data_IF_909590981516
#
_entry.id   IF_909590981516
#
_cell.length_a   1.000
_cell.length_b   1.000
_cell.length_c   1.000
_cell.angle_alpha   90.00
_cell.angle_beta   90.00
_cell.angle_gamma   90.00
#
_symmetry.space_group_name_H-M   'P 1'
#
loop_
_entity.id
_entity.type
_entity.pdbx_description
1 polymer ?
#
# COMPACT_ATOMS: atom_id res chain seq x y z
N UNK A 1 31.18 -26.61 13.85
CA UNK A 1 31.44 -25.71 15.23
C UNK A 1 30.84 -24.44 15.13
N UNK A 2 29.69 -24.52 15.47
CA UNK A 2 29.13 -22.73 16.12
C UNK A 2 29.76 -22.04 16.43
N UNK A 3 30.34 -20.59 15.83
CA UNK A 3 31.07 -19.53 16.17
C UNK A 3 30.04 -19.08 17.69
N UNK A 4 30.71 -19.35 18.66
CA UNK A 4 30.19 -18.81 20.16
C UNK A 4 30.66 -17.16 19.97
N UNK A 5 29.64 -15.97 19.75
CA UNK A 5 29.89 -15.19 20.50
C UNK A 5 30.52 -14.79 21.98
N UNK A 6 31.10 -14.89 21.90
CA UNK A 6 31.99 -14.49 23.33
C UNK A 6 31.92 -13.30 24.02
N UNK A 7 30.93 -11.86 23.43
CA UNK A 7 31.24 -11.02 23.68
C UNK A 7 29.62 -10.47 24.65
N UNK A 8 29.63 -9.87 25.76
CA UNK A 8 28.44 -9.31 26.31
C UNK A 8 28.11 -8.30 25.34
N UNK A 9 26.19 -8.29 25.02
CA UNK A 9 26.12 -7.11 24.07
C UNK A 9 25.93 -5.74 25.19
N UNK A 10 26.87 -4.86 24.24
CA UNK A 10 26.69 -3.27 24.32
C UNK A 10 25.40 -2.98 25.43
N UNK A 11 25.90 -2.20 26.65
CA UNK A 11 24.76 -1.42 27.36
C UNK A 11 24.43 -0.65 26.92
N UNK A 12 25.39 -0.31 25.72
CA UNK A 12 24.49 1.58 25.05
C UNK A 12 23.74 0.64 23.64
N UNK A 13 24.06 -0.29 23.20
CA UNK A 13 22.90 -0.77 22.36
C UNK A 13 22.11 -1.75 22.93
N UNK A 14 22.04 -2.08 23.95
CA UNK A 14 20.31 -2.14 24.84
C UNK A 14 19.54 -0.72 25.31
N UNK A 15 20.59 0.03 25.58
CA UNK A 15 19.73 1.35 25.60
C UNK A 15 19.10 1.83 24.25
N UNK A 16 20.17 1.73 23.07
CA UNK A 16 19.48 2.28 22.21
C UNK A 16 18.08 1.36 21.35
N UNK A 17 18.46 0.32 21.57
CA UNK A 17 16.78 -0.57 21.49
C UNK A 17 15.79 0.01 22.47
N UNK A 18 15.93 -0.04 23.56
CA UNK A 18 14.73 0.36 24.67
C UNK A 18 14.18 1.85 24.39
N UNK A 19 15.26 2.85 23.68
CA UNK A 19 14.75 4.17 22.94
C UNK A 19 14.23 3.72 21.52
N UNK A 20 14.91 3.04 20.69
CA UNK A 20 13.75 2.89 19.37
C UNK A 20 12.35 2.17 20.23
N UNK A 21 12.17 1.23 20.98
CA UNK A 21 10.64 0.83 21.67
C UNK A 21 9.91 1.42 22.14
N UNK A 22 10.25 3.26 22.73
CA UNK A 22 9.80 4.28 23.11
C UNK A 22 9.74 5.14 22.07
N UNK A 23 10.53 5.54 21.47
CA UNK A 23 10.61 6.69 20.46
C UNK A 23 11.74 6.43 19.75
N UNK A 24 10.35 5.35 18.30
CA UNK A 24 11.23 4.79 17.17
C UNK A 24 11.70 5.69 16.43
N UNK A 25 11.20 6.93 16.14
CA UNK A 25 11.76 8.13 15.37
C UNK A 25 12.71 8.81 15.47
N UNK A 26 13.38 8.38 16.88
CA UNK A 26 14.61 9.19 17.54
C UNK A 26 15.98 8.06 17.51
N UNK A 27 15.67 6.76 16.72
CA UNK A 27 16.95 5.99 16.48
C UNK A 27 16.92 5.73 15.00
N UNK A 28 17.41 6.73 13.69
CA UNK A 28 18.33 5.80 12.47
C UNK A 28 19.33 5.34 12.14
N UNK A 29 19.42 4.10 11.84
CA UNK A 29 20.69 3.75 11.20
C UNK A 29 21.66 2.73 12.48
N UNK A 30 20.52 2.73 13.49
CA UNK A 30 21.56 2.16 15.35
C UNK A 30 22.12 2.97 15.98
N UNK A 31 21.70 4.44 15.45
CA UNK A 31 22.52 5.99 15.99
C UNK A 31 21.05 6.65 16.74
N UNK A 32 21.59 7.69 18.11
CA UNK A 32 20.45 7.96 18.88
C UNK A 32 20.28 9.77 18.24
N UNK A 33 19.30 10.12 17.57
CA UNK A 33 19.04 11.51 17.61
C UNK A 33 18.87 12.17 18.18
N UNK A 34 19.94 13.09 19.50
CA UNK A 34 19.85 13.83 20.85
C UNK A 34 18.89 15.19 20.31
N UNK A 35 19.24 15.56 18.87
CA UNK A 35 18.26 16.50 19.13
C UNK A 35 17.10 16.15 18.92
N UNK A 36 16.10 15.62 17.87
CA UNK A 36 15.28 14.79 17.94
C UNK A 36 14.39 14.09 19.26
N UNK A 37 15.50 13.59 20.24
CA UNK A 37 15.16 13.24 21.61
C UNK A 37 15.13 14.29 22.30
N UNK A 38 15.68 15.26 22.20
CA UNK A 38 15.53 16.52 23.30
C UNK A 38 14.82 17.54 22.98
N UNK A 39 13.82 17.16 22.04
CA UNK A 39 12.74 17.54 21.02
C UNK A 39 11.49 17.04 21.87
N UNK A 40 11.57 15.84 21.61
CA UNK A 40 10.21 15.07 22.35
C UNK A 40 10.22 14.82 23.60
N UNK A 41 11.37 15.38 24.28
CA UNK A 41 11.80 15.30 25.84
C UNK A 41 11.47 16.88 26.23
N UNK A 42 11.18 18.15 25.29
CA UNK A 42 11.05 19.46 25.17
C UNK A 42 9.58 19.75 25.50
N UNK A 43 9.02 20.55 25.91
CA UNK A 43 7.68 21.26 25.69
C UNK A 43 7.30 22.64 24.60
N UNK A 44 8.85 22.56 24.24
CA UNK A 44 9.14 23.89 23.14
C UNK A 44 9.57 23.69 22.43
N UNK A 45 9.81 24.11 21.37
CA UNK A 45 10.24 23.87 19.64
C UNK A 45 12.10 24.79 19.31
N UNK A 46 12.63 23.58 19.46
CA UNK A 46 14.10 23.97 19.82
C UNK A 46 14.79 24.26 17.88
N UNK A 47 15.24 25.27 17.64
CA UNK A 47 15.73 25.90 16.28
C UNK A 47 17.36 25.14 16.29
N UNK A 48 17.36 24.40 15.15
CA UNK A 48 18.63 23.88 14.58
C UNK A 48 18.97 23.03 13.98
N UNK A 49 17.53 21.78 13.44
CA UNK A 49 18.21 20.97 12.42
C UNK A 49 18.80 20.94 11.15
N UNK A 50 20.22 20.95 11.17
CA UNK A 50 20.68 20.69 10.05
C UNK A 50 19.87 19.96 8.72
N UNK A 51 19.81 20.52 7.51
CA UNK A 51 18.91 20.30 6.61
C UNK A 51 19.35 18.68 5.72
N UNK A 52 18.51 17.52 6.13
CA UNK A 52 18.60 16.34 5.58
C UNK A 52 17.59 15.64 4.86
N UNK A 53 17.26 15.02 3.66
CA UNK A 53 16.01 14.67 3.30
C UNK A 53 15.13 14.01 4.11
N UNK A 54 14.17 15.15 4.11
CA UNK A 54 12.78 14.75 4.43
C UNK A 54 11.31 15.69 3.94
N UNK A 55 10.43 15.32 4.32
CA UNK A 55 9.25 16.11 3.78
C UNK A 55 9.03 16.96 4.68
N UNK A 56 9.11 18.65 4.50
CA UNK A 56 8.45 19.62 5.63
C UNK A 56 8.00 20.45 5.09
N UNK A 57 6.78 20.96 5.42
CA UNK A 57 5.50 21.67 5.43
C UNK A 57 5.16 22.61 6.70
N UNK A 58 4.76 23.99 6.47
CA UNK A 58 4.14 24.50 7.30
C UNK A 58 3.35 23.79 8.19
N UNK A 59 2.81 23.54 9.17
CA UNK A 59 1.93 22.68 10.32
C UNK A 59 2.56 21.63 10.82
N UNK A 60 3.68 21.11 10.50
CA UNK A 60 4.09 19.67 10.59
C UNK A 60 4.07 19.23 12.17
N UNK A 61 4.60 20.49 12.63
CA UNK A 61 5.03 20.51 13.99
C UNK A 61 3.98 20.72 15.33
N UNK A 62 2.63 21.00 14.20
CA UNK A 62 1.42 21.21 15.11
C UNK A 62 0.67 20.27 14.98
N UNK A 63 0.17 19.36 13.92
CA UNK A 63 0.04 18.02 13.82
C UNK A 63 0.67 16.74 14.94
N UNK A 64 2.29 16.82 14.70
CA UNK A 64 2.24 15.73 15.90
C UNK A 64 1.76 16.19 17.74
N UNK A 65 1.99 17.25 17.71
CA UNK A 65 1.45 17.65 19.20
C UNK A 65 0.05 17.55 18.82
N UNK A 66 -0.89 17.73 18.03
CA UNK A 66 -2.33 17.74 18.22
C UNK A 66 -3.00 16.42 17.72
N UNK A 67 -2.13 15.13 17.92
CA UNK A 67 -1.95 13.34 17.66
C UNK A 67 -1.48 13.05 19.30
N UNK A 68 -0.58 13.24 19.70
CA UNK A 68 -0.32 13.20 21.51
C UNK A 68 -0.81 13.95 22.12
N UNK A 69 -2.03 15.21 22.31
CA UNK A 69 -2.95 15.74 22.45
C UNK A 69 -3.76 14.54 22.91
N UNK A 70 -4.32 14.29 24.56
CA UNK A 70 -5.61 13.22 24.41
C UNK A 70 -6.30 14.50 24.35
N UNK A 71 -7.71 13.32 23.52
CA UNK A 71 -9.26 13.83 23.59
C UNK A 71 -9.98 13.34 24.66
N UNK A 72 -11.08 14.50 25.12
CA UNK A 72 -12.02 14.41 25.81
C UNK A 72 -13.28 14.28 25.28
N UNK A 73 -13.76 13.57 24.14
CA UNK A 73 -14.74 13.10 23.39
C UNK A 73 -15.11 11.90 23.68
N UNK A 74 -16.56 11.45 23.98
CA UNK A 74 -16.81 10.28 24.00
C UNK A 74 -17.75 9.64 22.75
N UNK A 75 -18.07 8.35 22.44
CA UNK A 75 -18.77 7.73 22.29
C UNK A 75 -19.80 7.84 22.36
N UNK A 76 -21.48 7.96 21.48
CA UNK A 76 -22.95 8.15 22.27
C UNK A 76 -23.00 6.62 21.34
N UNK A 77 -23.85 5.92 21.53
CA UNK A 77 -24.38 5.03 21.35
C UNK A 77 -26.15 5.32 20.15
N UNK A 78 -26.15 5.05 19.28
CA UNK A 78 -27.77 5.62 18.53
C UNK A 78 -28.13 4.30 18.12
N UNK A 79 -28.91 3.64 19.77
CA UNK A 79 -29.60 2.16 19.74
C UNK A 79 -31.03 2.16 18.42
N UNK A 80 -31.43 3.49 18.17
CA UNK A 80 -32.83 3.40 17.43
C UNK A 80 -32.24 3.12 15.93
N UNK A 81 -31.16 3.62 15.60
CA UNK A 81 -30.45 3.55 14.15
C UNK A 81 -29.70 2.03 13.70
N UNK A 82 -29.03 1.59 14.85
CA UNK A 82 -28.60 0.58 14.98
C UNK A 82 -28.88 -1.10 14.48
N UNK A 83 -28.56 -1.97 13.48
CA UNK A 83 -29.06 -3.25 13.38
C UNK A 83 -28.87 -3.92 14.14
N UNK A 84 -29.55 -4.88 14.59
CA UNK A 84 -28.87 -5.81 15.74
C UNK A 84 -28.15 -5.58 16.78
N UNK A 85 -28.48 -4.11 17.35
CA UNK A 85 -27.25 -3.78 18.26
C UNK A 85 -26.13 -4.75 19.28
N UNK A 86 -26.94 -5.29 19.46
CA UNK A 86 -26.82 -6.51 20.58
C UNK A 86 -25.03 -7.47 19.96
N UNK A 87 -25.85 -8.33 18.57
CA UNK A 87 -24.90 -9.53 17.76
C UNK A 87 -24.13 -8.45 16.83
N UNK A 88 -24.11 -7.38 16.12
CA UNK A 88 -23.84 -6.64 15.37
C UNK A 88 -21.84 -6.83 15.63
N UNK A 89 -21.23 -7.09 14.58
CA UNK A 89 -20.13 -6.77 15.09
C UNK A 89 -19.08 -5.59 14.33
N UNK A 90 -19.84 -4.87 13.63
CA UNK A 90 -19.78 -3.78 12.29
C UNK A 90 -20.23 -2.50 13.13
N UNK A 91 -19.35 -1.64 12.91
CA UNK A 91 -19.58 -0.40 13.45
C UNK A 91 -19.70 0.93 12.82
N UNK A 92 -20.50 1.73 12.88
CA UNK A 92 -20.21 2.78 12.43
C UNK A 92 -20.43 3.66 13.24
N UNK A 93 -19.45 5.07 12.78
CA UNK A 93 -19.09 6.27 13.96
C UNK A 93 -19.32 7.23 12.97
N UNK A 94 -20.12 8.21 13.45
CA UNK A 94 -20.65 9.72 13.04
C UNK A 94 -19.82 10.77 13.66
N UNK A 95 -18.69 11.66 12.68
CA UNK A 95 -18.05 12.58 13.48
C UNK A 95 -17.11 13.16 12.28
N UNK A 96 -15.85 13.79 13.19
CA UNK A 96 -15.23 13.87 12.34
C UNK A 96 -13.42 12.56 12.51
N UNK A 97 -12.86 12.29 11.66
CA UNK A 97 -12.63 10.90 11.45
C UNK A 97 -11.22 11.12 11.80
N UNK A 98 -10.77 11.80 12.43
CA UNK A 98 -9.39 11.83 13.65
C UNK A 98 -9.86 11.75 15.00
N UNK A 99 -10.95 12.70 15.12
CA UNK A 99 -11.13 12.56 16.52
C UNK A 99 -12.31 10.59 16.85
N UNK A 100 -12.79 10.67 15.77
CA UNK A 100 -12.97 8.75 15.59
C UNK A 100 -12.22 8.02 15.86
N UNK A 101 -10.90 8.12 15.53
CA UNK A 101 -9.48 7.61 14.94
C UNK A 101 -9.33 7.31 16.32
N UNK A 102 -8.86 8.76 17.33
CA UNK A 102 -8.24 8.82 18.44
C UNK A 102 -8.83 7.60 19.70
N UNK A 103 -10.23 8.22 19.47
CA UNK A 103 -11.30 7.71 20.55
C UNK A 103 -11.38 5.99 20.37
N UNK A 104 -11.33 5.96 19.45
CA UNK A 104 -11.07 3.99 18.95
C UNK A 104 -9.74 3.25 18.96
N UNK A 105 -8.52 3.85 19.43
CA UNK A 105 -7.20 3.93 19.35
C UNK A 105 -7.14 2.73 20.19
N UNK A 106 -7.31 3.05 21.58
CA UNK A 106 -7.01 1.84 22.51
C UNK A 106 -7.76 0.87 22.76
N UNK A 107 -8.83 0.83 21.74
CA UNK A 107 -10.06 -0.20 22.09
C UNK A 107 -9.04 -1.31 20.75
N UNK A 108 -9.11 -0.77 19.83
CA UNK A 108 -8.54 -1.25 18.45
C UNK A 108 -6.34 -1.30 18.36
N UNK A 109 -6.31 -0.81 18.94
CA UNK A 109 -4.67 -0.79 18.66
C UNK A 109 -4.14 -2.22 18.26
N UNK A 110 -3.49 -2.05 17.46
CA UNK A 110 -2.57 -3.29 16.56
C UNK A 110 -3.77 -4.58 16.26
N UNK A 111 -5.18 -4.07 16.13
CA UNK A 111 -6.03 -4.84 16.31
C UNK A 111 -6.10 -4.99 14.28
N UNK A 112 -6.64 -3.78 13.40
CA UNK A 112 -6.92 -3.85 12.14
C UNK A 112 -5.66 -4.79 10.98
N UNK A 113 -6.91 -5.50 10.45
CA UNK A 113 -6.07 -6.22 9.78
C UNK A 113 -5.70 -5.69 8.32
N UNK A 114 -6.78 -4.82 7.62
CA UNK A 114 -6.74 -3.77 6.26
C UNK A 114 -7.76 -2.62 6.75
N UNK A 115 -6.75 -1.35 6.32
CA UNK A 115 -7.60 -0.49 6.04
C UNK A 115 -7.58 0.19 4.58
N UNK A 116 -8.67 0.37 4.48
CA UNK A 116 -9.04 1.14 2.91
C UNK A 116 -9.73 2.29 3.35
N UNK A 117 -9.11 3.87 2.08
CA UNK A 117 -9.98 5.13 2.38
C UNK A 117 -9.44 5.56 1.05
N UNK A 118 -10.25 6.27 0.51
CA UNK A 118 -10.70 7.06 -0.49
C UNK A 118 -10.81 8.82 0.53
N UNK A 119 -9.73 9.46 0.31
CA UNK A 119 -9.15 10.56 1.08
C UNK A 119 -9.61 11.71 -0.30
N UNK A 120 -10.21 13.29 0.51
CA UNK A 120 -10.18 14.04 -0.87
C UNK A 120 -9.01 14.35 -1.29
N UNK A 121 -9.14 14.60 -2.94
CA UNK A 121 -7.65 14.68 -3.75
C UNK A 121 -7.10 15.53 -3.63
N UNK A 122 -7.76 16.52 -3.22
CA UNK A 122 -7.38 18.13 -3.43
C UNK A 122 -7.10 18.55 -4.65
N UNK A 123 -8.23 18.69 -5.52
CA UNK A 123 -8.26 18.92 -6.68
C UNK A 123 -8.71 20.76 -6.98
N UNK A 124 -8.43 21.36 -5.68
CA UNK A 124 -9.37 22.98 -5.53
C UNK A 124 -10.78 22.84 -5.82
N UNK A 125 -11.69 22.00 -5.76
CA UNK A 125 -12.84 22.04 -6.02
C UNK A 125 -13.45 21.21 -4.77
N UNK A 126 -12.49 19.93 -4.45
CA UNK A 126 -13.02 18.90 -3.54
C UNK A 126 -13.26 18.94 -1.49
N UNK A 127 -11.95 19.92 -1.26
CA UNK A 127 -10.94 20.08 -0.46
C UNK A 127 -12.02 21.18 0.64
N UNK A 128 -12.09 20.60 1.71
CA UNK A 128 -12.60 21.22 2.95
C UNK A 128 -11.50 20.55 3.90
N UNK A 129 -10.76 21.47 4.57
CA UNK A 129 -10.42 21.14 6.06
C UNK A 129 -10.25 22.50 6.65
N UNK A 130 -10.70 22.46 8.01
CA UNK A 130 -10.59 23.50 9.43
C UNK A 130 -9.79 23.79 10.58
N UNK A 131 -8.80 24.07 10.51
CA UNK A 131 -7.86 24.00 11.86
C UNK A 131 -7.41 25.63 12.20
N UNK A 132 -8.08 26.45 11.88
CA UNK A 132 -7.77 27.62 12.42
C UNK A 132 -8.92 28.23 14.11
N UNK A 133 -8.56 27.36 15.08
CA UNK A 133 -8.59 27.45 16.05
C UNK A 133 -9.17 29.18 17.06
N UNK A 134 -8.11 29.81 16.00
CA UNK A 134 -8.06 31.69 16.53
C UNK A 134 -9.22 32.40 15.93
N UNK A 135 -9.95 31.62 15.10
CA UNK A 135 -11.30 32.80 14.47
C UNK A 135 -12.41 33.12 15.38
N UNK A 136 -12.66 34.31 14.92
CA UNK A 136 -13.88 34.95 15.71
C UNK A 136 -15.13 34.10 14.84
N UNK A 137 -16.31 33.85 16.30
CA UNK A 137 -17.56 33.96 15.33
C UNK A 137 -18.26 33.93 14.19
N UNK A 138 -18.07 35.22 14.55
CA UNK A 138 -18.15 36.17 13.09
C UNK A 138 -17.70 36.63 11.61
N UNK A 139 -15.98 35.95 12.09
CA UNK A 139 -15.61 35.40 10.65
C UNK A 139 -15.97 33.63 10.10
N UNK A 140 -15.84 32.80 11.18
CA UNK A 140 -16.50 31.72 10.78
C UNK A 140 -18.10 31.76 10.09
N UNK A 141 -18.65 32.48 10.26
CA UNK A 141 -20.02 32.54 9.79
C UNK A 141 -20.00 33.42 8.23
N UNK A 142 -18.47 34.20 7.80
CA UNK A 142 -18.67 34.87 6.43
C UNK A 142 -17.98 33.34 5.67
N UNK A 143 -17.43 32.88 6.16
CA UNK A 143 -16.69 32.02 5.41
C UNK A 143 -17.66 30.19 4.82
N UNK A 144 -18.64 30.13 5.69
CA UNK A 144 -19.34 29.13 5.46
C UNK A 144 -20.62 29.83 4.16
N UNK A 145 -20.28 29.59 3.07
CA UNK A 145 -21.19 29.98 2.03
C UNK A 145 -21.24 28.55 1.22
N UNK A 146 -21.49 26.94 1.89
CA UNK A 146 -21.57 26.25 1.32
C UNK A 146 -22.11 24.90 2.18
N UNK A 147 -23.14 24.24 2.06
CA UNK A 147 -23.44 23.05 2.79
C UNK A 147 -23.76 22.15 1.94
N UNK A 148 -23.24 20.83 2.56
CA UNK A 148 -23.64 19.28 1.11
C UNK A 148 -25.14 19.02 1.46
N UNK A 149 -25.42 17.91 0.51
CA UNK A 149 -26.56 17.53 0.79
C UNK A 149 -26.82 16.85 1.92
N UNK A 150 -25.78 16.48 2.90
CA UNK A 150 -26.07 16.06 4.05
C UNK A 150 -26.10 17.26 5.34
N UNK A 151 -26.36 18.65 5.10
CA UNK A 151 -25.68 19.73 5.98
C UNK A 151 -24.85 19.63 6.64
N UNK A 152 -23.78 18.95 6.13
CA UNK A 152 -22.11 19.66 6.51
C UNK A 152 -21.62 20.80 5.88
N UNK A 153 -21.71 22.20 7.04
CA UNK A 153 -20.73 23.15 6.37
C UNK A 153 -19.25 23.06 6.02
N UNK A 154 -19.21 23.75 4.65
CA UNK A 154 -18.17 23.46 4.00
C UNK A 154 -16.90 24.20 3.91
N UNK A 155 -15.90 24.41 3.87
CA UNK A 155 -14.95 25.52 3.83
C UNK A 155 -14.08 25.34 2.40
N UNK A 156 -13.89 26.53 1.40
CA UNK A 156 -13.03 25.52 0.24
C UNK A 156 -11.11 26.00 0.38
N UNK A 157 -10.98 25.33 0.31
CA UNK A 157 -9.20 25.09 0.33
C UNK A 157 -9.16 25.22 -1.64
N UNK A 158 -8.57 26.62 -1.86
CA UNK A 158 -8.89 26.87 -3.09
C UNK A 158 -7.08 26.58 -3.61
N UNK A 159 -6.93 26.81 -4.69
CA UNK A 159 -5.25 26.47 -5.53
C UNK A 159 -4.68 27.79 -5.64
N UNK A 160 -5.44 28.90 -4.81
CA UNK A 160 -4.71 30.06 -4.77
C UNK A 160 -3.98 30.38 -3.23
N UNK A 161 -4.62 29.21 -2.41
CA UNK A 161 -4.24 29.32 -1.15
C UNK A 161 -2.54 28.75 -0.60
N UNK A 162 -1.96 29.71 -0.32
CA UNK A 162 -0.72 29.40 0.01
C UNK A 162 -0.66 28.22 0.92
N UNK A 163 -1.25 28.08 1.25
CA UNK A 163 -0.85 26.52 2.45
C UNK A 163 -1.51 25.25 1.29
N UNK A 164 -1.83 25.49 0.39
CA UNK A 164 -2.81 24.70 0.05
C UNK A 164 -2.38 22.59 0.08
N UNK A 165 -1.18 22.70 -0.44
CA UNK A 165 -0.75 21.10 0.23
C UNK A 165 -0.19 21.13 1.26
N UNK A 166 0.36 22.02 1.99
CA UNK A 166 -0.05 21.83 3.61
C UNK A 166 -1.06 21.71 4.50
N UNK A 167 -2.15 22.11 4.16
CA UNK A 167 -3.00 21.79 4.62
C UNK A 167 -3.60 20.25 4.48
N UNK A 168 -3.64 19.86 3.76
CA UNK A 168 -4.09 18.26 2.92
C UNK A 168 -2.97 17.68 3.58
N UNK A 169 -1.40 18.16 3.79
CA UNK A 169 -0.53 16.84 4.69
C UNK A 169 -0.58 16.65 5.67
N UNK A 170 -1.11 17.70 6.84
CA UNK A 170 -1.55 18.15 7.95
C UNK A 170 -2.52 16.84 8.53
N UNK A 171 -3.96 17.18 7.97
CA UNK A 171 -4.86 16.09 7.57
C UNK A 171 -4.49 15.04 7.45
N UNK A 172 -4.11 14.48 6.67
CA UNK A 172 -3.59 13.12 6.31
C UNK A 172 -2.61 12.48 7.03
N UNK A 173 -1.41 13.22 7.35
CA UNK A 173 -0.51 13.10 8.50
C UNK A 173 -1.18 12.23 9.89
N UNK A 174 -1.67 13.41 10.24
CA UNK A 174 -2.74 13.09 12.09
C UNK A 174 -3.62 11.57 11.69
N UNK A 175 -3.97 11.44 10.87
CA UNK A 175 -5.04 10.40 10.79
C UNK A 175 -4.27 9.22 10.27
N UNK A 176 -2.63 9.64 9.34
CA UNK A 176 -2.08 8.05 8.86
C UNK A 176 -1.15 7.61 10.04
N UNK A 177 -0.81 8.70 11.04
CA UNK A 177 -0.04 8.21 11.98
C UNK A 177 -0.98 7.19 13.32
N UNK A 178 -2.19 7.53 13.14
CA UNK A 178 -3.36 6.84 14.59
C UNK A 178 -3.13 5.59 13.63
N UNK A 179 -3.66 5.58 12.24
CA UNK A 179 -4.52 4.42 11.59
C UNK A 179 -3.08 3.51 11.50
N UNK A 180 -1.44 3.82 11.36
CA UNK A 180 -0.78 3.17 11.59
C UNK A 180 -0.95 2.62 13.10
N UNK A 181 -0.94 2.71 14.25
CA UNK A 181 -0.88 2.38 15.80
C UNK A 181 -2.19 1.06 15.34
N UNK A 182 -3.47 1.10 15.08
CA UNK A 182 -4.32 0.29 15.23
C UNK A 182 -3.82 -0.49 13.72
N UNK A 183 -3.17 -0.54 13.10
CA UNK A 183 -2.67 -1.81 12.36
C UNK A 183 -2.63 -3.15 13.18
N UNK A 184 -2.37 -4.29 12.62
CA UNK A 184 -2.00 -5.26 13.26
C UNK A 184 -0.50 -5.38 12.58
N UNK A 185 0.18 -6.49 13.02
CA UNK A 185 1.66 -6.44 12.84
C UNK A 185 1.78 -7.09 10.99
N UNK A 186 0.94 -7.80 10.44
CA UNK A 186 0.96 -8.17 9.12
C UNK A 186 -0.52 -7.65 8.55
N UNK A 187 -0.70 -6.11 9.12
CA UNK A 187 -1.93 -5.73 8.44
C UNK A 187 -1.51 -4.35 7.33
N UNK A 188 -2.25 -4.00 6.44
CA UNK A 188 -2.21 -3.28 5.34
C UNK A 188 -3.22 -1.76 4.97
N UNK A 189 -2.78 -0.91 4.25
CA UNK A 189 -2.97 0.02 4.26
C UNK A 189 -3.17 0.28 2.83
N UNK A 190 -4.64 0.76 2.45
CA UNK A 190 -4.98 0.69 0.79
C UNK A 190 -5.49 2.50 0.63
N UNK A 191 -4.51 3.42 0.31
CA UNK A 191 -4.77 4.75 -0.62
C UNK A 191 -5.22 4.98 -1.61
N UNK A 192 -6.80 5.70 -1.94
CA UNK A 192 -7.08 5.70 -3.11
C UNK A 192 -6.60 7.01 -3.22
N UNK A 193 -5.87 7.71 -4.53
CA UNK A 193 -5.33 9.14 -5.02
C UNK A 193 -5.63 8.94 -6.33
N UNK A 194 -5.95 10.76 -6.89
CA UNK A 194 -5.40 10.89 -8.29
C UNK A 194 -3.29 11.52 -8.59
N UNK A 195 -3.25 12.09 -9.60
CA UNK A 195 -2.11 13.03 -9.58
C UNK A 195 -1.89 13.84 -8.92
N UNK A 196 -2.68 14.89 -8.28
CA UNK A 196 -2.40 15.71 -7.61
C UNK A 196 -1.44 15.95 -6.20
N UNK A 197 -1.77 14.89 -5.97
CA UNK A 197 -1.08 14.72 -4.39
C UNK A 197 -0.56 13.16 -4.25
N UNK A 198 -0.33 12.28 -5.23
CA UNK A 198 0.25 11.20 -5.17
C UNK A 198 1.35 11.19 -4.80
N UNK A 199 2.32 12.19 -5.27
CA UNK A 199 3.70 12.26 -4.58
C UNK A 199 3.76 12.48 -3.04
N UNK A 200 3.25 13.31 -2.96
CA UNK A 200 3.26 14.07 -1.67
C UNK A 200 2.20 13.08 -0.09
N UNK A 201 1.53 12.18 -0.67
CA UNK A 201 0.92 10.85 0.20
C UNK A 201 2.23 9.83 -0.04
N UNK A 202 2.42 9.59 -1.16
CA UNK A 202 3.78 8.62 -1.29
C UNK A 202 5.23 9.42 -0.22
N UNK A 203 5.74 10.42 -0.44
CA UNK A 203 6.57 10.47 0.85
C UNK A 203 6.07 10.72 2.11
N UNK A 204 4.81 11.26 2.49
CA UNK A 204 3.87 10.90 3.96
C UNK A 204 4.08 9.29 4.22
N UNK A 205 3.12 8.63 3.40
CA UNK A 205 3.50 7.19 4.02
C UNK A 205 5.21 6.63 4.02
N UNK A 206 6.35 6.91 3.80
CA UNK A 206 7.42 6.55 3.92
C UNK A 206 7.81 7.15 5.01
N UNK A 207 7.75 8.12 5.73
CA UNK A 207 7.41 8.45 7.33
C UNK A 207 6.52 7.83 8.03
N UNK A 208 5.29 7.16 7.78
CA UNK A 208 4.76 7.15 8.51
C UNK A 208 5.17 5.76 8.63
N UNK A 209 5.26 4.88 7.66
CA UNK A 209 5.08 3.62 7.15
C UNK A 209 6.90 2.81 7.41
N UNK A 210 7.19 3.82 7.12
CA UNK A 210 9.18 3.57 6.52
C UNK A 210 8.77 2.64 4.92
N UNK A 211 9.91 3.58 4.52
CA UNK A 211 9.98 3.31 2.69
C UNK A 211 9.97 1.49 2.47
N UNK A 212 10.74 1.10 3.52
CA UNK A 212 10.73 -0.49 3.35
C UNK A 212 9.66 -1.27 3.50
N UNK A 213 8.78 -0.66 4.01
CA UNK A 213 7.13 -1.31 4.08
C UNK A 213 6.05 -0.98 2.82
N UNK A 214 6.58 -0.45 1.92
CA UNK A 214 5.78 0.30 0.84
C UNK A 214 5.60 -1.14 -0.31
N UNK A 215 4.57 -1.62 -0.59
CA UNK A 215 4.21 -2.70 -1.54
C UNK A 215 4.29 -2.33 -2.51
N UNK A 216 2.76 -1.67 -2.82
CA UNK A 216 2.84 -1.46 -4.54
C UNK A 216 2.08 -0.14 -4.43
N UNK A 217 1.92 0.68 -5.67
CA UNK A 217 1.04 1.69 -6.44
C UNK A 217 0.38 0.77 -7.51
N UNK A 218 -1.00 0.56 -7.39
CA UNK A 218 -1.76 -0.22 -8.02
C UNK A 218 -2.50 0.87 -8.69
N UNK A 219 -2.40 0.55 -10.34
CA UNK A 219 -3.38 1.49 -11.35
C UNK A 219 -4.64 0.94 -11.32
N UNK A 220 -5.18 2.36 -11.06
CA UNK A 220 -7.13 1.77 -11.65
C UNK A 220 -7.65 2.19 -12.60
N UNK A 221 -7.68 1.87 -13.83
CA UNK A 221 -8.33 2.49 -15.08
C UNK A 221 -9.79 2.78 -15.02
N UNK A 222 -10.05 3.84 -14.30
CA UNK A 222 -11.25 4.60 -14.36
C UNK A 222 -12.26 4.57 -15.63
N UNK A 223 -11.16 4.50 -17.09
CA UNK A 223 -12.34 4.74 -18.09
C UNK A 223 -11.90 3.86 -19.09
N UNK A 224 -12.49 3.01 -19.88
CA UNK A 224 -12.59 2.58 -21.16
C UNK A 224 -12.00 2.60 -22.12
N UNK A 225 -12.13 4.11 -22.39
CA UNK A 225 -11.48 4.34 -23.58
C UNK A 225 -10.91 5.56 -23.36
N UNK A 226 -9.87 6.10 -24.09
CA UNK A 226 -9.41 7.51 -24.09
C UNK A 226 -10.45 8.36 -24.07
N UNK A 227 -10.05 9.73 -23.51
CA UNK A 227 -11.00 11.10 -23.65
C UNK A 227 -10.09 11.99 -25.04
N UNK A 228 -11.53 11.69 -26.79
CA UNK A 228 -10.74 12.91 -27.77
C UNK A 228 -10.69 14.34 -27.22
N UNK A 229 -11.44 14.67 -26.21
CA UNK A 229 -11.35 16.04 -26.05
C UNK A 229 -10.02 16.48 -25.08
N UNK A 230 -9.62 15.61 -24.85
CA UNK A 230 -8.21 15.29 -23.63
C UNK A 230 -7.41 16.45 -24.17
N UNK A 231 -6.74 17.57 -23.79
CA UNK A 231 -6.18 19.18 -24.21
C UNK A 231 -4.50 17.98 -24.65
N UNK A 232 -3.82 17.31 -23.49
CA UNK A 232 -2.67 16.52 -23.59
C UNK A 232 -2.73 14.75 -23.98
N UNK A 233 -2.60 14.01 -22.66
CA UNK A 233 -3.23 13.14 -22.53
C UNK A 233 -4.54 12.74 -21.64
N UNK A 234 -5.03 11.77 -22.48
CA UNK A 234 -6.50 11.22 -21.10
C UNK A 234 -5.73 10.45 -20.18
N UNK A 235 -6.89 11.26 -19.19
CA UNK A 235 -6.63 10.74 -17.84
C UNK A 235 -7.72 9.32 -17.38
N UNK A 236 -7.05 8.24 -17.72
CA UNK A 236 -7.80 7.30 -17.67
C UNK A 236 -7.76 6.19 -16.22
N UNK A 237 -7.03 7.10 -15.15
CA UNK A 237 -6.85 6.18 -14.52
C UNK A 237 -6.28 6.80 -13.25
N UNK A 238 -6.90 6.26 -12.03
CA UNK A 238 -6.13 6.66 -10.56
C UNK A 238 -5.20 5.80 -9.94
N UNK A 239 -4.37 6.08 -8.64
CA UNK A 239 -3.92 5.20 -8.07
C UNK A 239 -4.14 4.58 -6.71
N UNK A 240 -3.86 3.74 -6.58
CA UNK A 240 -3.93 3.35 -5.26
C UNK A 240 -2.73 2.50 -4.49
N UNK A 241 -2.37 3.90 -3.69
CA UNK A 241 -1.40 3.24 -2.67
C UNK A 241 -0.97 2.21 -1.37
N UNK A 242 -0.14 1.47 -2.08
CA UNK A 242 -0.59 0.06 -0.79
C UNK A 242 1.35 0.11 0.31
N UNK A 243 0.93 0.50 1.21
CA UNK A 243 1.37 0.05 2.77
C UNK A 243 1.25 -1.09 3.24
N UNK A 244 2.43 -2.06 3.93
CA UNK A 244 2.01 -3.10 4.90
C UNK A 244 2.84 -2.02 6.25
N UNK A 245 1.79 -2.35 7.35
CA UNK A 245 2.52 -2.25 8.70
C UNK A 245 3.89 -2.85 9.28
N UNK A 246 4.29 -4.18 8.75
CA UNK A 246 5.77 -4.73 8.32
C UNK A 246 5.01 -5.66 7.05
N UNK A 247 6.40 -5.69 5.91
CA UNK A 247 6.17 -5.91 4.64
C UNK A 247 6.65 -7.52 4.48
N UNK A 248 7.41 -7.79 5.50
CA UNK A 248 8.12 -9.03 5.97
C UNK A 248 7.24 -10.63 6.30
N UNK A 249 5.59 -9.78 7.01
CA UNK A 249 4.35 -10.21 7.45
C UNK A 249 3.78 -10.49 7.21
N UNK A 250 3.25 -9.36 5.91
CA UNK A 250 2.56 -9.02 4.88
C UNK A 250 2.09 -10.72 4.09
N UNK A 251 0.73 -11.07 4.18
CA UNK A 251 0.51 -12.06 3.47
C UNK A 251 -0.92 -11.81 2.29
N UNK A 252 -1.04 -12.01 1.15
CA UNK A 252 -1.84 -11.35 -0.29
C UNK A 252 -3.36 -12.08 0.19
N UNK A 253 -3.38 -13.16 1.18
CA UNK A 253 -4.54 -13.78 1.24
C UNK A 253 -5.32 -14.20 -0.04
N UNK A 254 -4.65 -15.24 -1.24
CA UNK A 254 -5.14 -14.83 -2.39
C UNK A 254 -6.99 -15.52 -2.30
N UNK A 255 -7.58 -14.99 -3.37
CA UNK A 255 -8.93 -15.90 -3.08
C UNK A 255 -8.96 -16.95 -4.64
N UNK A 256 -9.83 -17.96 -3.98
CA UNK A 256 -8.81 -19.48 -4.39
C UNK A 256 -9.59 -19.40 -5.91
N UNK A 257 -9.45 -20.00 -6.74
CA UNK A 257 -10.29 -19.90 -8.21
C UNK A 257 -11.46 -20.29 -8.43
N UNK A 258 -11.69 -19.45 -9.35
CA UNK A 258 -13.23 -19.58 -9.66
C UNK A 258 -13.05 -21.00 -10.39
N UNK A 259 -14.49 -21.50 -10.72
CA UNK A 259 -14.69 -22.97 -11.16
C UNK A 259 -14.31 -22.35 -12.94
N UNK A 260 -14.79 -20.92 -13.37
CA UNK A 260 -14.18 -21.15 -14.81
C UNK A 260 -13.02 -20.67 -14.77
N UNK A 261 -12.63 -20.60 -13.96
CA UNK A 261 -10.61 -20.42 -14.21
C UNK A 261 -9.97 -22.20 -14.12
N UNK A 262 -10.66 -23.07 -13.08
CA UNK A 262 -10.24 -24.33 -12.93
C UNK A 262 -10.85 -25.06 -14.57
N UNK A 263 -11.92 -24.30 -15.10
CA UNK A 263 -12.04 -25.61 -16.72
C UNK A 263 -11.09 -25.25 -17.09
N UNK A 264 -10.40 -23.96 -17.60
CA UNK A 264 -9.20 -24.11 -18.25
C UNK A 264 -8.51 -24.78 -18.10
N UNK A 265 -8.19 -25.88 -17.10
CA UNK A 265 -6.82 -26.51 -16.70
C UNK A 265 -7.59 -28.37 -17.37
N UNK A 266 -7.05 -28.84 -17.99
CA UNK A 266 -7.18 -30.05 -18.89
C UNK A 266 -6.40 -31.32 -18.18
N UNK A 267 -6.47 -32.66 -18.46
CA UNK A 267 -5.70 -33.25 -18.63
C UNK A 267 -5.45 -34.43 -19.71
N UNK A 268 -5.52 -34.00 -21.22
CA UNK A 268 -6.25 -34.63 -22.53
C UNK A 268 -4.46 -35.70 -22.95
N UNK A 269 -3.86 -35.59 -21.83
CA UNK A 269 -2.46 -36.98 -21.73
C UNK A 269 -2.31 -37.96 -21.00
N UNK A 270 -3.53 -37.78 -20.09
CA UNK A 270 -3.91 -38.65 -18.72
C UNK A 270 -2.58 -38.72 -17.59
N UNK A 271 -1.84 -37.42 -17.71
CA UNK A 271 -0.72 -37.16 -16.85
C UNK A 271 -0.94 -37.58 -15.22
N UNK A 272 -0.43 -37.86 -13.98
CA UNK A 272 -0.60 -38.65 -13.36
C UNK A 272 -0.48 -37.55 -11.67
N UNK A 273 0.03 -36.54 -12.35
CA UNK A 273 -0.26 -34.78 -11.89
C UNK A 273 -1.70 -33.84 -11.36
N UNK A 274 -2.49 -35.04 -12.86
CA UNK A 274 -3.84 -34.42 -12.93
C UNK A 274 -3.61 -32.85 -13.98
N UNK A 275 -4.90 -32.24 -14.03
CA UNK A 275 -5.13 -30.97 -14.90
C UNK A 275 -4.03 -30.42 -15.23
N UNK A 276 -3.66 -29.71 -16.08
CA UNK A 276 -2.97 -28.38 -16.59
C UNK A 276 -3.66 -27.61 -17.76
N UNK A 277 -2.59 -26.78 -17.90
CA UNK A 277 -2.94 -25.97 -18.67
C UNK A 277 -1.73 -25.78 -20.05
N UNK A 278 -1.91 -25.18 -20.93
CA UNK A 278 -0.40 -25.12 -21.97
C UNK A 278 0.07 -23.54 -21.24
N UNK A 279 1.23 -23.50 -20.95
CA UNK A 279 2.56 -22.57 -21.14
C UNK A 279 3.31 -22.01 -22.61
N UNK A 280 3.55 -21.01 -22.54
CA UNK A 280 4.69 -20.52 -23.91
C UNK A 280 5.82 -21.34 -23.44
N UNK A 281 6.68 -21.86 -23.96
CA UNK A 281 8.32 -21.90 -23.81
C UNK A 281 9.02 -20.70 -24.15
N UNK A 282 8.85 -19.99 -24.75
CA UNK A 282 9.69 -18.98 -25.21
C UNK A 282 9.40 -17.84 -24.63
N UNK A 283 10.28 -16.96 -24.78
CA UNK A 283 10.25 -15.56 -23.65
C UNK A 283 10.87 -14.45 -24.75
N UNK A 284 10.51 -12.92 -24.42
CA UNK A 284 10.68 -11.74 -25.15
C UNK A 284 12.07 -11.60 -25.29
N UNK A 285 13.18 -11.91 -24.15
CA UNK A 285 14.21 -12.07 -23.78
C UNK A 285 15.55 -12.83 -24.77
N UNK A 286 15.86 -12.49 -26.03
CA UNK A 286 17.06 -13.37 -26.18
C UNK A 286 17.98 -13.01 -26.24
N UNK A 287 18.04 -14.92 -25.59
CA UNK A 287 19.71 -15.38 -25.42
C UNK A 287 20.20 -16.08 -25.91
N UNK A 288 21.24 -15.89 -26.53
CA UNK A 288 21.68 -16.26 -27.75
C UNK A 288 22.20 -18.43 -27.66
N UNK A 289 22.49 -18.22 -25.85
CA UNK A 289 22.09 -20.11 -25.33
C UNK A 289 21.42 -20.75 -25.39
N UNK A 290 20.05 -20.05 -25.32
CA UNK A 290 18.78 -20.21 -25.16
C UNK A 290 18.04 -20.87 -26.68
N UNK A 291 18.99 -20.32 -27.84
CA UNK A 291 18.21 -20.56 -29.22
C UNK A 291 19.12 -22.11 -29.58
N UNK A 292 17.86 -22.67 -29.62
CA UNK A 292 18.27 -24.30 -29.93
C UNK A 292 17.15 -25.08 -30.67
N UNK A 293 17.62 -25.96 -30.98
CA UNK A 293 16.72 -26.80 -31.79
C UNK A 293 15.56 -27.96 -30.97
N UNK A 294 14.60 -27.98 -31.47
CA UNK A 294 13.61 -28.68 -30.39
C UNK A 294 13.50 -29.98 -31.80
N UNK A 295 13.38 -31.10 -31.41
CA UNK A 295 12.70 -32.25 -32.07
C UNK A 295 11.52 -32.95 -32.09
N UNK A 296 10.44 -32.55 -32.39
CA UNK A 296 9.32 -33.20 -31.77
C UNK A 296 9.04 -34.45 -32.17
N UNK A 297 8.72 -35.28 -31.85
CA UNK A 297 7.93 -36.81 -31.64
C UNK A 297 7.78 -37.31 -32.98
N UNK A 298 7.13 -36.28 -34.03
CA UNK A 298 6.92 -36.33 -35.52
C UNK A 298 8.41 -36.14 -36.40
N UNK A 299 9.32 -35.62 -36.06
CA UNK A 299 10.57 -35.39 -36.41
C UNK A 299 10.58 -34.13 -36.93
N UNK A 300 9.86 -33.09 -36.58
CA UNK A 300 9.56 -32.24 -36.78
C UNK A 300 10.36 -31.10 -35.98
N UNK A 301 11.71 -30.03 -36.47
CA UNK A 301 12.43 -29.32 -36.02
C UNK A 301 12.04 -27.60 -35.93
N UNK A 302 11.27 -27.55 -34.57
CA UNK A 302 10.94 -26.36 -33.71
C UNK A 302 12.14 -24.92 -33.61
N UNK A 303 12.38 -23.96 -33.94
CA UNK A 303 12.39 -23.17 -33.47
C UNK A 303 12.27 -22.12 -32.54
N UNK A 304 12.57 -21.19 -31.63
CA UNK A 304 11.92 -20.35 -31.35
C UNK A 304 11.36 -19.36 -32.11
N UNK A 305 10.24 -18.47 -32.04
CA UNK A 305 10.12 -17.68 -32.69
C UNK A 305 10.79 -16.21 -33.47
N UNK A 306 11.17 -15.70 -34.31
CA UNK A 306 11.80 -14.63 -34.75
C UNK A 306 11.95 -13.77 -33.55
N UNK A 307 13.40 -13.18 -32.62
CA UNK A 307 13.10 -12.37 -31.35
C UNK A 307 13.16 -12.66 -30.43
N UNK A 308 12.49 -14.01 -30.50
CA UNK A 308 12.27 -14.49 -28.89
C UNK A 308 13.73 -15.69 -28.83
N UNK A 309 13.56 -16.63 -27.94
CA UNK A 309 14.49 -17.40 -27.16
C UNK A 309 13.71 -18.40 -26.44
N UNK A 310 14.15 -19.49 -26.07
CA UNK A 310 13.41 -20.64 -24.62
C UNK A 310 14.04 -19.83 -23.70
N UNK A 311 12.58 -20.45 -22.30
CA UNK A 311 12.30 -20.01 -21.40
C UNK A 311 13.63 -20.88 -20.42
N UNK A 312 14.00 -22.19 -20.93
CA UNK A 312 15.43 -22.62 -20.54
C UNK A 312 15.46 -22.83 -21.22
N UNK A 313 16.94 -23.37 -20.51
CA UNK A 313 18.18 -23.76 -21.12
C UNK A 313 18.38 -24.89 -21.84
N UNK A 314 18.91 -25.90 -23.14
CA UNK A 314 18.65 -27.08 -23.60
C UNK A 314 18.78 -28.15 -22.19
N UNK A 315 19.53 -28.26 -21.51
CA UNK A 315 20.02 -29.35 -20.14
C UNK A 315 18.39 -28.88 -19.70
N UNK A 316 18.04 -28.05 -18.98
CA UNK A 316 16.68 -28.22 -18.30
C UNK A 316 15.49 -28.58 -19.09
N UNK A 317 15.51 -28.18 -20.68
CA UNK A 317 14.68 -28.74 -21.58
C UNK A 317 14.41 -30.51 -21.55
N UNK A 318 15.54 -30.80 -21.68
CA UNK A 318 15.76 -32.56 -21.81
C UNK A 318 15.28 -33.10 -20.02
N UNK A 319 15.75 -31.97 -19.30
CA UNK A 319 15.01 -32.94 -17.94
C UNK A 319 13.57 -32.77 -17.99
N UNK A 320 12.71 -31.68 -17.86
CA UNK A 320 11.46 -31.54 -18.19
C UNK A 320 10.63 -32.18 -19.24
N UNK A 321 11.44 -32.69 -20.09
CA UNK A 321 10.91 -33.89 -21.16
C UNK A 321 10.80 -35.14 -20.77
N UNK A 322 12.27 -35.63 -19.78
CA UNK A 322 11.76 -36.96 -19.29
C UNK A 322 11.23 -36.85 -18.23
N UNK A 323 11.00 -35.91 -17.49
CA UNK A 323 9.84 -35.81 -16.41
C UNK A 323 8.56 -35.11 -17.15
N UNK A 324 7.88 -35.60 -18.35
CA UNK A 324 6.71 -35.51 -19.10
C UNK A 324 6.22 -33.95 -18.80
N UNK A 325 6.71 -32.99 -18.60
CA UNK A 325 6.32 -31.51 -18.13
C UNK A 325 6.08 -31.19 -19.53
N UNK A 326 6.77 -31.19 -20.94
CA UNK A 326 6.26 -31.12 -22.24
C UNK A 326 5.35 -31.14 -22.97
N UNK A 327 4.67 -30.77 -23.74
CA UNK A 327 3.60 -31.32 -24.21
C UNK A 327 3.87 -30.85 -26.03
N UNK A 328 3.55 -31.95 -26.80
CA UNK A 328 3.69 -32.23 -28.35
C UNK A 328 1.96 -32.01 -29.24
N UNK A 329 1.02 -31.85 -28.24
CA UNK A 329 0.05 -32.41 -28.74
C UNK A 329 -0.39 -33.38 -29.03
N UNK A 330 -1.89 -34.14 -29.30
CA UNK A 330 -2.16 -35.65 -29.08
C UNK A 330 -1.54 -36.50 -30.54
N UNK A 331 -0.75 -35.68 -31.50
CA UNK A 331 -0.29 -35.93 -32.86
C UNK A 331 1.36 -36.13 -32.64
N UNK A 332 1.88 -35.10 -31.33
CA UNK A 332 3.20 -35.10 -31.47
C UNK A 332 3.84 -34.45 -32.34
N UNK A 333 2.78 -33.44 -33.13
CA UNK A 333 3.31 -32.35 -34.26
C UNK A 333 3.04 -31.09 -33.66
N UNK A 334 2.94 -30.79 -32.57
CA UNK A 334 2.54 -29.65 -32.36
C UNK A 334 3.65 -28.54 -31.70
N UNK A 335 3.75 -27.39 -31.91
CA UNK A 335 4.63 -26.39 -31.26
C UNK A 335 5.09 -27.07 -29.44
N UNK A 336 6.41 -27.07 -28.65
CA UNK A 336 6.09 -27.66 -27.22
C UNK A 336 5.61 -26.45 -26.67
N UNK A 337 4.49 -26.96 -25.99
CA UNK A 337 4.12 -26.23 -24.38
C UNK A 337 4.96 -26.84 -23.03
N UNK A 338 5.07 -26.09 -22.61
CA UNK A 338 4.70 -26.28 -21.03
C UNK A 338 3.96 -26.62 -20.00
N UNK A 339 3.95 -27.83 -19.35
CA UNK A 339 2.53 -27.88 -18.28
C UNK A 339 2.73 -27.43 -17.40
N UNK A 340 1.95 -26.29 -17.17
CA UNK A 340 1.48 -25.55 -16.05
C UNK A 340 -0.01 -26.71 -15.14
N UNK A 341 0.79 -27.39 -14.25
CA UNK A 341 -0.52 -27.94 -13.11
C UNK A 341 -1.13 -27.45 -12.45
N UNK A 342 -2.21 -27.49 -12.34
CA UNK A 342 -3.41 -27.31 -11.35
C UNK A 342 -2.34 -27.82 -10.11
N UNK A 343 -2.33 -26.58 -9.14
CA UNK A 343 -1.62 -26.61 -7.49
C UNK A 343 -3.00 -26.15 -6.38
N UNK A 344 -3.30 -27.16 -6.37
CA UNK A 344 -4.43 -27.18 -5.21
C UNK A 344 -3.95 -26.62 -3.63
#
# INVERSE_FOLDING_TARGET
MKKLHLSTPSLAQKNIQKLAQIFPNVVKEGKVDFELLKQMLSDHVIDGCKERYGLNWVGKKESILKVNTPINKTLRPVIEKSVEFEKTKNLYIEGDNFEALKIIQESYLGKVKMIYIDPPYNTGKDFIYKDNFKQSKDEYEEEIEAVDEDGVKLFKNTDSNGRFHSDWLSMMYERLLIAKDLLRVDGVIFISIDDHEVHNLRHLCDEVFGEKNYIQEIIWEKKYSPQNDAKYFSLNHEQIICYAKNKEKFNRNLLPMTEEQKSRYKNPDNDPRGPWKSSDLSVARKTEKDIYEIITPSGRTVLPPPGRSWSVSKQKFEELLKDNRIWFGENGNNVQVSKDFYQK
#
